data_IF_070102807272
#
_entry.id   IF_070102807272
#
_cell.length_a   1.000
_cell.length_b   1.000
_cell.length_c   1.000
_cell.angle_alpha   90.00
_cell.angle_beta   90.00
_cell.angle_gamma   90.00
#
_symmetry.space_group_name_H-M   'P 1'
#
loop_
_entity.id
_entity.type
_entity.pdbx_description
1 polymer ?
#
# COMPACT_ATOMS: atom_id res chain seq x y z
N UNK A 1 -47.93 43.84 40.46
CA UNK A 1 -48.09 42.47 40.61
C UNK A 1 -48.43 41.81 39.36
N UNK A 2 -48.31 42.29 38.12
CA UNK A 2 -48.55 41.87 37.06
C UNK A 2 -47.10 41.56 36.27
N UNK A 3 -46.10 42.27 36.35
CA UNK A 3 -44.81 42.66 35.98
C UNK A 3 -44.03 41.62 36.97
N UNK A 4 -44.00 41.02 38.13
CA UNK A 4 -43.35 39.99 38.68
C UNK A 4 -43.46 38.70 38.01
N UNK A 5 -44.87 38.50 38.03
CA UNK A 5 -45.27 37.29 37.10
C UNK A 5 -44.67 37.18 36.12
N UNK A 6 -44.58 37.87 35.38
CA UNK A 6 -43.97 37.95 33.50
C UNK A 6 -42.73 37.76 33.71
N UNK A 7 -41.60 38.36 34.90
CA UNK A 7 -40.48 38.47 34.92
C UNK A 7 -40.46 36.79 35.45
N UNK A 8 -41.00 35.85 36.16
CA UNK A 8 -41.04 34.96 37.36
C UNK A 8 -41.28 33.66 35.55
N UNK A 9 -41.65 34.24 35.15
CA UNK A 9 -41.79 33.03 33.83
C UNK A 9 -41.38 32.83 32.61
N UNK A 10 -40.91 34.62 31.59
CA UNK A 10 -40.16 35.05 31.26
C UNK A 10 -39.06 34.97 31.16
N UNK A 11 -37.82 35.07 32.27
CA UNK A 11 -37.01 34.78 32.76
C UNK A 11 -36.46 33.48 32.62
N UNK A 12 -36.92 32.53 33.27
CA UNK A 12 -37.05 30.98 32.73
C UNK A 12 -37.16 30.26 31.80
N UNK A 13 -38.19 30.63 30.94
CA UNK A 13 -37.99 30.18 29.70
C UNK A 13 -37.26 31.19 28.81
N UNK A 14 -36.71 32.08 28.35
CA UNK A 14 -35.86 32.47 28.19
C UNK A 14 -34.30 32.01 28.78
N UNK A 15 -34.14 31.79 29.57
CA UNK A 15 -32.66 31.18 30.13
C UNK A 15 -33.27 29.64 29.82
N UNK A 16 -33.95 28.93 29.44
CA UNK A 16 -34.25 27.32 29.07
C UNK A 16 -34.15 27.52 27.91
N UNK A 17 -34.35 27.86 27.24
CA UNK A 17 -33.89 28.03 25.50
C UNK A 17 -32.48 28.56 24.81
N UNK A 18 -31.87 29.35 26.25
CA UNK A 18 -30.50 29.32 26.21
C UNK A 18 -29.64 28.37 26.30
N UNK A 19 -30.37 27.15 27.60
CA UNK A 19 -29.64 26.63 27.73
C UNK A 19 -29.99 25.36 27.00
N UNK A 20 -30.91 25.07 26.34
CA UNK A 20 -31.39 23.81 25.34
C UNK A 20 -29.81 24.01 24.16
N UNK A 21 -29.79 25.61 23.67
CA UNK A 21 -28.97 26.03 22.63
C UNK A 21 -27.55 25.93 22.91
N UNK A 22 -26.98 26.12 24.45
CA UNK A 22 -25.73 25.76 24.93
C UNK A 22 -25.23 24.19 24.73
N UNK A 23 -26.31 23.15 25.53
CA UNK A 23 -26.37 21.91 25.15
C UNK A 23 -26.24 21.42 24.11
N UNK A 24 -27.06 21.76 23.39
CA UNK A 24 -26.63 21.17 21.73
C UNK A 24 -24.90 21.92 20.93
N UNK A 25 -24.89 22.75 21.60
CA UNK A 25 -23.16 23.88 21.32
C UNK A 25 -22.17 23.15 21.69
N UNK A 26 -22.31 22.59 22.66
CA UNK A 26 -21.28 21.83 23.84
C UNK A 26 -21.28 20.42 23.32
N UNK A 27 -22.32 19.72 22.99
CA UNK A 27 -22.47 18.50 21.97
C UNK A 27 -21.65 18.46 20.57
N UNK A 28 -22.27 19.22 19.58
CA UNK A 28 -21.04 19.80 18.57
C UNK A 28 -19.75 19.90 18.83
N UNK A 29 -19.62 20.77 19.66
CA UNK A 29 -18.22 20.92 20.00
C UNK A 29 -17.00 19.32 20.41
N UNK A 30 -18.04 18.69 21.05
CA UNK A 30 -17.68 17.52 22.23
C UNK A 30 -17.25 16.59 20.60
N UNK A 31 -18.17 16.50 19.21
CA UNK A 31 -18.15 15.83 18.25
C UNK A 31 -17.22 15.82 17.43
N UNK A 32 -17.03 17.43 17.24
CA UNK A 32 -15.65 17.63 16.46
C UNK A 32 -14.47 17.45 16.75
N UNK A 33 -14.29 17.93 18.25
CA UNK A 33 -13.33 17.49 18.51
C UNK A 33 -13.01 15.62 18.38
N UNK A 34 -14.03 15.07 18.78
CA UNK A 34 -13.86 13.37 18.53
C UNK A 34 -13.30 12.95 16.79
N UNK A 35 -13.93 14.34 16.18
CA UNK A 35 -13.35 13.64 14.18
C UNK A 35 -12.24 14.46 14.55
N UNK A 36 -11.61 15.50 15.32
CA UNK A 36 -9.75 15.57 14.56
C UNK A 36 -9.45 14.72 15.39
N UNK A 37 -9.72 14.03 16.55
CA UNK A 37 -8.89 13.09 17.22
C UNK A 37 -9.04 11.64 16.06
N UNK A 38 -9.92 11.39 15.60
CA UNK A 38 -9.84 10.44 14.64
C UNK A 38 -9.26 10.57 13.35
N UNK A 39 -9.27 11.98 13.00
CA UNK A 39 -8.58 12.37 11.65
C UNK A 39 -7.03 12.31 11.87
N UNK A 40 -6.68 12.98 13.23
CA UNK A 40 -5.42 12.93 13.63
C UNK A 40 -4.41 11.49 13.88
N UNK A 41 -5.72 10.45 14.47
CA UNK A 41 -4.90 9.27 14.35
C UNK A 41 -4.62 8.45 13.10
N UNK A 42 -5.37 8.92 12.24
CA UNK A 42 -5.48 8.25 10.59
C UNK A 42 -4.47 8.58 9.67
N UNK A 43 -4.03 10.06 10.10
CA UNK A 43 -2.56 10.83 9.85
C UNK A 43 -1.75 10.00 10.21
N UNK A 44 -1.21 10.15 11.79
CA UNK A 44 0.11 9.39 12.26
C UNK A 44 0.04 7.87 11.63
N UNK A 45 -1.26 7.20 11.17
CA UNK A 45 -1.20 5.87 10.41
C UNK A 45 -0.97 5.86 9.05
N UNK A 46 -0.96 6.78 8.41
CA UNK A 46 -0.41 7.19 7.18
C UNK A 46 0.52 7.18 6.78
N UNK A 47 1.60 8.07 7.80
CA UNK A 47 2.73 8.78 7.99
C UNK A 47 3.52 7.21 8.65
N UNK A 48 3.44 6.22 9.35
CA UNK A 48 3.85 5.49 9.72
C UNK A 48 3.85 4.61 8.72
N UNK A 49 2.97 4.40 7.97
CA UNK A 49 3.04 3.34 6.50
C UNK A 49 3.92 3.84 6.01
N UNK A 50 3.99 5.07 5.51
CA UNK A 50 4.71 5.60 4.51
C UNK A 50 6.00 5.50 4.59
N UNK A 51 6.54 5.57 6.13
CA UNK A 51 7.59 5.28 6.70
C UNK A 51 8.39 4.00 6.55
N UNK A 52 7.18 3.12 6.87
CA UNK A 52 8.15 1.75 6.72
C UNK A 52 7.88 1.49 5.07
N UNK A 53 7.14 1.74 4.02
CA UNK A 53 7.48 1.39 2.66
C UNK A 53 8.68 2.02 2.48
N UNK A 54 9.22 2.89 2.76
CA UNK A 54 10.65 3.51 2.65
C UNK A 54 11.68 3.02 2.98
N UNK A 55 11.85 2.41 4.29
CA UNK A 55 12.50 1.41 5.08
C UNK A 55 12.31 0.01 4.46
N UNK A 56 11.32 -0.18 3.98
CA UNK A 56 11.30 -1.87 3.20
C UNK A 56 11.83 -1.75 1.58
N UNK A 57 11.29 -0.15 1.00
CA UNK A 57 12.47 0.41 -0.36
C UNK A 57 13.96 -0.25 -0.23
N UNK A 58 14.41 0.48 1.05
CA UNK A 58 16.02 0.43 1.40
C UNK A 58 16.45 -0.86 1.46
N UNK A 59 15.85 -1.69 2.36
CA UNK A 59 15.95 -3.28 2.66
C UNK A 59 16.08 -3.56 1.52
N UNK A 60 14.84 -3.88 0.57
CA UNK A 60 14.84 -4.57 -0.36
C UNK A 60 15.98 -4.41 -1.81
N UNK A 61 16.88 -3.03 -2.02
CA UNK A 61 17.54 -2.48 -2.43
C UNK A 61 18.93 -2.75 -2.07
N UNK A 62 19.02 -3.03 -0.55
CA UNK A 62 20.24 -3.96 0.02
C UNK A 62 20.25 -5.25 -0.44
N UNK A 63 19.18 -6.04 -0.13
CA UNK A 63 18.93 -7.31 -0.65
C UNK A 63 19.06 -7.47 -1.92
N UNK A 64 19.08 -6.72 -2.79
CA UNK A 64 19.72 -6.58 -3.66
C UNK A 64 21.26 -6.95 -4.20
N UNK A 65 22.11 -6.10 -3.63
CA UNK A 65 23.33 -5.77 -3.78
C UNK A 65 24.05 -7.24 -2.89
N UNK A 66 23.46 -7.64 -2.02
CA UNK A 66 23.95 -8.66 -1.34
C UNK A 66 24.00 -9.92 -2.07
N UNK A 67 22.56 -10.15 -2.64
CA UNK A 67 22.60 -11.10 -3.85
C UNK A 67 23.87 -11.08 -4.61
N UNK A 68 24.08 -9.97 -5.49
CA UNK A 68 24.94 -9.65 -6.44
C UNK A 68 25.97 -9.80 -6.22
N UNK A 69 26.85 -9.97 -4.56
CA UNK A 69 28.28 -9.71 -4.42
C UNK A 69 28.04 -11.18 -3.68
N UNK A 70 27.25 -11.84 -2.71
CA UNK A 70 27.95 -13.00 -2.32
C UNK A 70 27.06 -14.27 -2.91
N UNK A 71 26.25 -14.54 -4.05
CA UNK A 71 25.47 -15.68 -4.70
C UNK A 71 24.95 -16.56 -3.98
N UNK A 72 24.19 -15.97 -2.67
CA UNK A 72 23.63 -16.94 -1.24
C UNK A 72 22.10 -16.86 -2.00
N UNK A 73 21.81 -18.34 -1.99
CA UNK A 73 19.90 -18.56 -2.28
C UNK A 73 19.26 -17.81 -0.77
N UNK A 74 19.85 -17.81 0.46
CA UNK A 74 19.49 -17.03 1.52
C UNK A 74 19.11 -15.80 1.67
N UNK A 75 19.36 -14.78 0.56
CA UNK A 75 19.51 -13.62 0.21
C UNK A 75 18.37 -13.34 -0.70
N UNK A 76 17.86 -14.88 -1.37
CA UNK A 76 17.01 -14.33 -2.34
C UNK A 76 15.49 -14.55 -1.57
N UNK A 77 15.62 -15.31 -0.71
CA UNK A 77 14.16 -15.54 0.26
C UNK A 77 14.04 -13.96 1.22
N UNK A 78 15.18 -13.37 1.47
CA UNK A 78 14.50 -11.98 2.72
C UNK A 78 14.25 -11.45 0.99
N UNK A 79 14.94 -11.23 0.27
CA UNK A 79 13.99 -10.52 -1.13
C UNK A 79 12.60 -10.72 -0.77
N UNK A 80 12.29 -12.24 -1.51
CA UNK A 80 11.25 -12.04 -2.04
C UNK A 80 10.55 -11.45 -1.09
N UNK A 81 11.03 -12.33 0.57
CA UNK A 81 9.73 -11.52 1.35
C UNK A 81 9.60 -9.87 1.97
N UNK A 82 10.19 -9.44 1.29
CA UNK A 82 10.91 -7.98 1.47
C UNK A 82 9.89 -7.23 0.49
N UNK A 83 9.78 -7.96 -0.63
CA UNK A 83 8.96 -7.90 -2.30
C UNK A 83 7.39 -7.79 -1.82
N UNK A 84 7.12 -9.14 -1.31
CA UNK A 84 5.69 -9.24 -0.43
C UNK A 84 5.21 -8.09 -0.03
N UNK A 85 6.17 -8.34 1.22
CA UNK A 85 5.36 -6.80 2.33
C UNK A 85 5.35 -5.68 1.66
N UNK A 86 6.00 -5.15 0.38
CA UNK A 86 5.93 -3.37 -0.48
C UNK A 86 5.03 -4.21 -1.72
N UNK A 87 4.81 -5.04 -1.86
CA UNK A 87 3.78 -5.35 -3.02
C UNK A 87 2.32 -6.36 -2.62
N UNK A 88 1.69 -6.00 -1.41
CA UNK A 88 0.41 -6.71 -1.25
C UNK A 88 -0.33 -7.14 -2.45
N UNK A 89 -0.83 -8.47 -2.37
CA UNK A 89 -1.63 -8.95 -3.27
C UNK A 89 -0.66 -9.31 -5.08
N UNK A 90 -0.07 -8.67 -4.96
CA UNK A 90 0.72 -8.82 -6.54
C UNK A 90 0.85 -10.57 -7.56
N UNK A 91 1.40 -11.36 -5.71
CA UNK A 91 1.04 -13.25 -6.73
C UNK A 91 -0.72 -12.98 -6.84
N UNK A 92 -1.70 -12.60 -5.88
CA UNK A 92 -2.72 -12.79 -6.24
C UNK A 92 -3.42 -12.60 -7.66
N UNK A 93 -3.02 -11.58 -8.08
CA UNK A 93 -3.58 -10.72 -9.09
C UNK A 93 -2.87 -11.30 -10.00
N UNK A 94 -1.51 -11.71 -10.42
CA UNK A 94 -1.14 -12.43 -11.69
C UNK A 94 -1.82 -14.06 -11.47
N UNK A 95 -2.05 -14.55 -10.29
CA UNK A 95 -2.96 -16.10 -10.38
C UNK A 95 -4.10 -15.66 -10.82
N UNK A 96 -5.27 -14.55 -10.91
CA UNK A 96 -6.21 -14.40 -11.39
C UNK A 96 -5.81 -14.70 -13.38
N UNK A 97 -5.01 -14.03 -13.53
CA UNK A 97 -4.67 -13.97 -14.78
C UNK A 97 -4.13 -15.13 -15.58
N UNK A 98 -3.64 -15.64 -14.45
CA UNK A 98 -2.75 -17.15 -15.27
C UNK A 98 -2.34 -17.99 -13.95
N UNK A 99 -3.42 -18.94 -13.73
CA UNK A 99 -3.47 -19.52 -12.51
C UNK A 99 -2.32 -20.76 -12.74
N UNK A 100 -1.74 -21.04 -13.73
CA UNK A 100 -0.81 -22.25 -14.27
C UNK A 100 0.80 -21.09 -14.20
N UNK A 101 0.96 -20.22 -13.08
CA UNK A 101 2.15 -19.84 -13.20
C UNK A 101 2.97 -20.63 -12.25
N UNK A 102 4.26 -20.51 -12.56
CA UNK A 102 5.05 -21.05 -11.67
C UNK A 102 5.88 -20.43 -10.67
N UNK A 103 6.10 -20.90 -9.32
CA UNK A 103 7.25 -20.04 -8.54
C UNK A 103 8.11 -19.32 -9.12
N UNK A 104 8.91 -20.52 -10.22
CA UNK A 104 10.10 -19.18 -10.93
C UNK A 104 9.21 -18.35 -11.61
N UNK A 105 8.39 -18.63 -12.41
CA UNK A 105 7.77 -17.37 -13.00
C UNK A 105 7.27 -16.18 -12.06
N UNK A 106 6.73 -16.40 -11.20
CA UNK A 106 6.32 -14.93 -10.18
C UNK A 106 7.71 -14.39 -9.62
N UNK A 107 8.47 -15.57 -9.70
CA UNK A 107 9.56 -14.52 -9.50
C UNK A 107 10.81 -13.67 -9.92
N UNK A 108 10.38 -14.03 -11.51
CA UNK A 108 10.65 -13.14 -12.78
C UNK A 108 9.90 -11.90 -12.63
N UNK A 109 8.91 -12.94 -12.49
CA UNK A 109 7.59 -11.24 -12.50
C UNK A 109 8.03 -10.11 -11.22
N UNK A 110 8.16 -10.88 -10.11
CA UNK A 110 8.76 -9.42 -9.25
C UNK A 110 9.92 -9.19 -9.51
N UNK A 111 11.11 -9.80 -10.14
CA UNK A 111 12.08 -8.94 -10.84
C UNK A 111 11.84 -7.71 -11.87
N UNK A 112 10.70 -8.15 -12.51
CA UNK A 112 10.07 -7.38 -13.87
C UNK A 112 9.49 -6.09 -13.07
N UNK A 113 8.40 -6.21 -12.00
CA UNK A 113 7.91 -5.12 -11.64
C UNK A 113 8.99 -4.30 -10.61
N UNK A 114 9.89 -4.71 -10.81
CA UNK A 114 11.16 -3.33 -9.52
C UNK A 114 11.89 -3.34 -10.71
N UNK A 115 11.56 -2.74 -12.30
CA UNK A 115 11.80 -2.51 -13.42
C UNK A 115 12.75 -3.11 -13.70
N UNK A 116 13.98 -4.34 -13.37
CA UNK A 116 15.07 -4.91 -13.33
C UNK A 116 15.34 -5.15 -15.55
N UNK A 117 16.70 -4.58 -15.72
CA UNK A 117 16.65 -5.43 -17.06
C UNK A 117 16.48 -6.89 -16.94
N UNK A 118 16.46 -7.59 -18.44
CA UNK A 118 17.13 -8.87 -18.08
C UNK A 118 18.27 -9.08 -17.92
N UNK A 119 19.68 -8.17 -18.22
CA UNK A 119 20.77 -7.64 -17.78
C UNK A 119 20.91 -8.00 -16.33
N UNK A 120 20.25 -7.39 -15.92
CA UNK A 120 20.04 -6.99 -14.38
C UNK A 120 20.18 -8.52 -13.62
N UNK A 121 19.10 -9.14 -13.97
CA UNK A 121 18.10 -10.03 -13.66
C UNK A 121 19.33 -11.47 -13.92
N UNK A 122 19.71 -11.50 -15.17
CA UNK A 122 20.89 -12.70 -15.65
C UNK A 122 22.28 -12.73 -14.27
N UNK A 123 22.58 -11.72 -14.35
CA UNK A 123 23.19 -10.87 -12.92
C UNK A 123 23.05 -11.83 -11.73
N UNK A 124 21.98 -10.81 -11.01
CA UNK A 124 21.37 -11.62 -10.01
C UNK A 124 21.02 -12.85 -9.69
N UNK A 125 20.46 -13.83 -10.80
CA UNK A 125 20.15 -14.81 -10.70
C UNK A 125 21.65 -16.35 -11.21
N UNK A 126 22.86 -14.97 -11.33
CA UNK A 126 23.71 -16.05 -12.48
C UNK A 126 23.37 -17.11 -13.34
N UNK A 127 23.03 -16.22 -14.28
CA UNK A 127 22.34 -17.30 -15.45
C UNK A 127 22.84 -16.23 -16.65
N UNK A 128 22.67 -17.09 -18.03
CA UNK A 128 22.84 -16.39 -19.14
C UNK A 128 21.84 -15.20 -19.30
N UNK A 129 21.84 -14.37 -19.69
CA UNK A 129 21.11 -13.46 -20.61
C UNK A 129 19.76 -14.07 -21.23
N UNK A 130 20.44 -14.97 -22.28
CA UNK A 130 19.35 -15.65 -23.05
C UNK A 130 18.45 -16.50 -22.47
N UNK A 131 18.77 -17.26 -21.22
CA UNK A 131 17.92 -17.80 -20.43
C UNK A 131 16.89 -17.05 -19.46
N UNK A 132 16.95 -15.61 -19.53
CA UNK A 132 16.03 -14.80 -18.68
C UNK A 132 14.89 -14.14 -20.11
N UNK A 133 15.45 -13.82 -21.35
CA UNK A 133 14.53 -13.91 -22.34
C UNK A 133 13.76 -14.78 -22.50
N UNK A 134 14.38 -16.11 -22.58
CA UNK A 134 13.25 -16.97 -22.38
C UNK A 134 12.62 -17.10 -22.32
N UNK A 135 12.43 -16.79 -20.57
CA UNK A 135 11.78 -17.18 -19.30
C UNK A 135 10.72 -15.71 -19.46
N UNK A 136 10.89 -15.13 -19.80
CA UNK A 136 9.96 -13.97 -20.36
C UNK A 136 9.25 -14.49 -21.29
N UNK A 137 9.83 -14.85 -22.46
CA UNK A 137 8.78 -14.83 -23.87
C UNK A 137 7.69 -15.69 -23.22
N UNK A 138 7.91 -16.97 -22.25
CA UNK A 138 7.17 -17.76 -21.66
C UNK A 138 6.20 -17.26 -20.70
N UNK A 139 6.42 -16.65 -19.89
CA UNK A 139 5.63 -15.58 -18.77
C UNK A 139 4.70 -14.87 -20.15
N UNK A 140 5.12 -14.12 -20.79
CA UNK A 140 4.18 -13.51 -22.02
C UNK A 140 3.70 -14.17 -22.32
N UNK A 141 3.66 -15.34 -22.80
CA UNK A 141 2.81 -16.30 -23.40
C UNK A 141 1.28 -16.86 -22.60
N UNK A 142 1.98 -17.28 -21.10
CA UNK A 142 1.08 -17.43 -20.17
C UNK A 142 0.58 -16.56 -19.67
N UNK A 143 0.50 -15.22 -19.94
CA UNK A 143 -0.09 -14.02 -19.21
C UNK A 143 -1.44 -13.47 -20.43
N UNK A 144 -1.37 -14.15 -21.52
CA UNK A 144 -1.93 -14.01 -22.84
C UNK A 144 -1.62 -12.80 -23.33
N UNK A 145 -0.34 -12.17 -23.22
CA UNK A 145 -0.12 -10.40 -23.73
C UNK A 145 -0.47 -10.98 -25.24
N UNK A 146 -0.98 -9.83 -25.91
CA UNK A 146 -0.90 -9.37 -27.43
C UNK A 146 0.59 -9.12 -27.85
N UNK A 147 1.02 -8.97 -28.98
CA UNK A 147 2.27 -8.56 -29.82
C UNK A 147 2.45 -6.94 -29.31
N UNK A 148 1.36 -6.20 -29.50
CA UNK A 148 1.83 -4.45 -28.64
C UNK A 148 1.82 -4.34 -28.02
N UNK A 149 1.55 -5.06 -26.50
CA UNK A 149 1.78 -5.27 -25.15
C UNK A 149 3.04 -5.64 -24.81
N UNK A 150 3.64 -4.54 -23.91
CA UNK A 150 4.77 -4.77 -22.93
C UNK A 150 4.70 -5.44 -22.17
N UNK A 151 5.43 -6.76 -22.30
CA UNK A 151 5.62 -7.65 -20.54
C UNK A 151 5.94 -6.53 -19.82
N UNK A 152 6.80 -5.44 -19.68
CA UNK A 152 7.29 -4.68 -18.34
C UNK A 152 6.64 -4.11 -17.74
N UNK A 153 5.79 -3.38 -18.58
CA UNK A 153 4.72 -2.08 -18.51
C UNK A 153 3.57 -2.91 -17.67
N UNK A 154 2.83 -4.00 -18.49
CA UNK A 154 2.40 -5.00 -17.98
C UNK A 154 2.19 -5.34 -16.51
N UNK A 155 3.51 -5.69 -16.10
CA UNK A 155 3.37 -6.89 -14.58
C UNK A 155 4.29 -4.88 -13.89
N UNK A 156 4.45 -4.06 -14.03
CA UNK A 156 4.33 -3.11 -13.36
C UNK A 156 3.03 -1.89 -13.19
N UNK A 157 2.13 -2.24 -13.89
CA UNK A 157 0.67 -1.86 -13.42
C UNK A 157 0.13 -2.91 -13.15
N UNK A 158 -0.20 -4.49 -12.89
CA UNK A 158 -0.60 -5.60 -12.11
C UNK A 158 -0.47 -5.11 -10.58
#
# INVERSE_FOLDING_TARGET
MALFIFLYIAIPYRTRIKNTKRRHLRFHRKLDNFMRLEKKQKEEKIKNLEILNSKLKISLKDDLVKIINNNSQENLDSFFSNFEKLHPNFNETLFKIAPKLTSNELKLAAFLRLNLTSKEISKLLNINPDSVNKARYRLRKKLNLSAKEDLTTFIINA
#
